data_IF_178900961087
#
_entry.id   IF_178900961087
#
_cell.length_a   1.000
_cell.length_b   1.000
_cell.length_c   1.000
_cell.angle_alpha   90.00
_cell.angle_beta   90.00
_cell.angle_gamma   90.00
#
_symmetry.space_group_name_H-M   'P 1'
#
loop_
_entity.id
_entity.type
_entity.pdbx_description
1 polymer ?
#
# COMPACT_ATOMS: atom_id res chain seq x y z
N UNK A 1 -13.10 2.32 -2.86
CA UNK A 1 -13.39 3.04 -1.51
C UNK A 1 -13.28 4.26 -1.12
N UNK A 2 -12.18 3.95 -1.00
CA UNK A 2 -11.43 5.20 -0.11
C UNK A 2 -11.55 6.91 -0.36
N UNK A 3 -11.36 6.66 -2.08
CA UNK A 3 -11.92 7.69 -2.97
C UNK A 3 -13.88 8.14 -3.01
N UNK A 4 -14.75 7.42 -2.07
CA UNK A 4 -15.94 7.81 -1.65
C UNK A 4 -16.15 7.70 -0.21
N UNK A 5 -15.03 8.31 0.20
CA UNK A 5 -14.77 8.61 1.29
C UNK A 5 -14.77 7.80 2.69
N UNK A 6 -14.65 6.17 1.98
CA UNK A 6 -14.47 5.37 3.16
C UNK A 6 -13.81 5.63 3.91
N UNK A 7 -13.93 5.50 5.16
CA UNK A 7 -12.75 5.35 6.90
C UNK A 7 -11.92 3.99 6.21
N UNK A 8 -10.59 4.55 6.22
CA UNK A 8 -9.62 3.48 5.97
C UNK A 8 -9.19 2.40 7.68
N UNK A 9 -10.13 3.19 8.65
CA UNK A 9 -9.48 2.36 9.28
C UNK A 9 -10.92 1.48 10.53
N UNK A 10 -12.15 1.53 8.56
CA UNK A 10 -13.32 1.11 9.57
C UNK A 10 -12.95 -0.73 10.13
N UNK A 11 -13.24 -1.03 11.38
CA UNK A 11 -12.89 -2.68 11.67
C UNK A 11 -13.97 -3.48 10.94
N UNK A 12 -13.58 -4.90 10.73
CA UNK A 12 -15.01 -5.67 10.70
C UNK A 12 -16.15 -6.19 12.43
N UNK A 13 -16.07 -7.16 12.59
CA UNK A 13 -17.00 -7.48 13.56
C UNK A 13 -16.40 -7.97 14.47
N UNK A 14 -14.61 -8.07 14.23
CA UNK A 14 -13.92 -8.68 14.88
C UNK A 14 -12.98 -7.44 15.85
N UNK A 15 -13.02 -6.69 14.84
CA UNK A 15 -12.24 -5.14 15.27
C UNK A 15 -10.72 -5.53 14.71
N UNK A 16 -10.68 -6.02 13.34
CA UNK A 16 -9.99 -6.37 12.47
C UNK A 16 -9.60 -5.52 10.78
N UNK A 17 -9.00 -4.10 11.07
CA UNK A 17 -8.74 -3.24 9.99
C UNK A 17 -8.85 -3.93 8.81
N UNK A 18 -8.78 -2.88 7.89
CA UNK A 18 -8.20 -3.56 6.28
C UNK A 18 -6.97 -3.67 6.14
N UNK A 19 -5.95 -2.89 6.52
CA UNK A 19 -4.71 -2.95 6.10
C UNK A 19 -4.07 -4.30 7.40
N UNK A 20 -4.67 -4.56 8.49
CA UNK A 20 -4.29 -5.94 9.36
C UNK A 20 -4.45 -7.35 7.88
N UNK A 21 -5.84 -6.81 7.44
CA UNK A 21 -6.18 -8.32 6.73
C UNK A 21 -5.62 -8.51 5.78
N UNK A 22 -5.20 -7.50 4.84
CA UNK A 22 -4.14 -7.51 3.86
C UNK A 22 -2.69 -8.25 4.46
N UNK A 23 -2.36 -7.67 5.49
CA UNK A 23 -0.73 -7.95 5.65
C UNK A 23 -0.53 -9.07 6.07
N UNK A 24 -1.75 -9.82 6.95
CA UNK A 24 -1.70 -11.03 7.11
C UNK A 24 -1.83 -11.72 5.94
N UNK A 25 -2.79 -11.64 5.14
CA UNK A 25 -2.95 -12.26 3.29
C UNK A 25 -2.00 -12.54 2.95
N UNK A 26 -0.93 -11.44 3.25
CA UNK A 26 0.45 -11.03 2.44
C UNK A 26 1.16 -12.00 3.19
N UNK A 27 1.66 -11.98 4.39
CA UNK A 27 2.51 -13.18 4.63
C UNK A 27 1.80 -14.33 4.79
N UNK A 28 0.40 -14.44 4.61
CA UNK A 28 0.51 -16.31 4.39
C UNK A 28 1.05 -16.98 3.45
N UNK A 29 0.99 -15.93 2.18
CA UNK A 29 1.40 -16.60 1.21
C UNK A 29 2.85 -16.83 0.88
N UNK A 30 3.63 -16.28 1.79
CA UNK A 30 5.08 -16.43 2.04
C UNK A 30 5.47 -18.01 3.13
N UNK A 31 4.27 -18.18 3.82
CA UNK A 31 4.15 -19.32 4.60
C UNK A 31 3.67 -20.55 3.78
N UNK A 32 3.08 -20.86 2.42
CA UNK A 32 2.80 -22.03 1.66
C UNK A 32 4.12 -23.12 1.11
N UNK A 33 4.81 -23.38 2.24
CA UNK A 33 6.33 -23.76 2.32
C UNK A 33 6.65 -24.88 3.21
N UNK A 34 5.09 -25.17 4.21
CA UNK A 34 4.90 -26.48 5.10
C UNK A 34 4.62 -25.49 6.54
N UNK A 35 4.60 -24.80 7.01
CA UNK A 35 4.59 -24.03 8.16
C UNK A 35 2.89 -24.00 8.82
N UNK A 36 2.78 -24.62 9.71
CA UNK A 36 1.19 -24.54 10.71
C UNK A 36 0.43 -22.67 10.00
N UNK A 37 -0.34 -22.16 9.79
CA UNK A 37 -0.42 -20.84 9.68
C UNK A 37 -0.87 -20.19 11.60
N UNK A 38 -0.53 -19.11 11.88
CA UNK A 38 -0.95 -18.76 13.29
C UNK A 38 -2.82 -18.12 13.13
N UNK A 39 -3.31 -18.42 12.20
CA UNK A 39 -4.46 -18.01 11.38
C UNK A 39 -5.02 -18.57 10.41
N UNK A 40 -6.92 -19.33 10.52
CA UNK A 40 -7.38 -19.64 9.36
C UNK A 40 -7.34 -19.02 8.28
N UNK A 41 -6.86 -19.47 7.48
CA UNK A 41 -7.10 -18.67 5.93
C UNK A 41 -8.21 -19.41 5.21
N UNK A 42 -9.15 -18.24 4.63
CA UNK A 42 -9.65 -19.38 4.05
C UNK A 42 -9.40 -19.80 2.97
N UNK A 43 -9.77 -21.07 2.73
CA UNK A 43 -8.90 -21.92 1.46
C UNK A 43 -9.97 -21.12 -0.30
N UNK A 44 -9.16 -20.60 -0.32
CA UNK A 44 -10.15 -19.99 -1.63
C UNK A 44 -9.08 -20.59 -2.70
N UNK A 45 -9.90 -21.67 -3.36
CA UNK A 45 -8.82 -22.72 -4.62
C UNK A 45 -8.58 -22.11 -5.63
N UNK A 46 -8.35 -21.12 -5.51
CA UNK A 46 -7.91 -20.20 -7.30
C UNK A 46 -7.71 -18.81 -6.75
N UNK A 47 -5.54 -19.69 -5.75
CA UNK A 47 -4.55 -18.60 -5.80
C UNK A 47 -4.06 -18.15 -6.96
N UNK A 48 -4.41 -16.88 -7.81
CA UNK A 48 -4.05 -16.24 -9.09
C UNK A 48 -2.51 -15.71 -8.79
N UNK A 49 -1.33 -16.26 -9.83
CA UNK A 49 -0.13 -16.14 -9.09
C UNK A 49 0.24 -14.45 -9.63
N UNK A 50 -0.89 -13.37 -9.46
CA UNK A 50 -0.68 -12.03 -9.62
C UNK A 50 -1.00 -11.32 -8.21
N UNK A 51 -1.38 -12.34 -7.04
CA UNK A 51 -2.15 -11.63 -5.96
C UNK A 51 -1.13 -10.70 -5.27
N UNK A 52 0.05 -11.41 -5.28
CA UNK A 52 1.15 -10.75 -4.28
C UNK A 52 1.67 -9.07 -4.00
N UNK A 53 1.89 -9.03 -5.67
CA UNK A 53 2.06 -7.48 -5.81
C UNK A 53 1.09 -6.57 -5.91
N UNK A 54 -0.89 -7.29 -5.77
CA UNK A 54 -1.40 -6.53 -5.89
C UNK A 54 -1.84 -5.84 -4.55
N UNK A 55 -1.54 -7.11 -3.63
CA UNK A 55 -1.46 -6.87 -2.03
C UNK A 55 -1.02 -5.92 -1.47
N UNK A 56 0.95 -5.73 -2.33
CA UNK A 56 1.62 -5.17 -1.63
C UNK A 56 1.56 -3.39 -1.78
N UNK A 57 0.51 -3.22 -3.30
CA UNK A 57 0.18 -2.27 -3.73
C UNK A 57 -1.24 -1.57 -2.36
N UNK A 58 -1.91 -2.79 -2.23
CA UNK A 58 -3.23 -2.23 -1.81
C UNK A 58 -2.78 -1.88 0.02
N UNK A 59 -1.70 -2.84 0.33
CA UNK A 59 -0.99 -1.90 1.67
C UNK A 59 -0.55 -0.73 1.51
N UNK A 60 0.91 -0.46 0.69
CA UNK A 60 1.13 0.75 0.51
C UNK A 60 0.00 1.97 -0.02
N UNK A 61 -0.84 1.63 -0.13
CA UNK A 61 -2.13 2.85 -0.48
C UNK A 61 -2.99 2.97 0.97
N UNK A 62 -3.40 1.94 1.50
CA UNK A 62 -3.70 1.79 2.81
C UNK A 62 -2.81 2.69 3.68
N UNK A 63 -1.33 2.56 3.77
CA UNK A 63 -0.61 2.99 5.04
C UNK A 63 -0.28 4.63 4.16
N UNK A 64 -0.26 5.12 3.18
CA UNK A 64 0.10 6.55 2.48
C UNK A 64 -1.50 6.84 2.95
N UNK A 65 -2.75 6.38 3.12
CA UNK A 65 -4.07 7.02 3.21
C UNK A 65 -4.33 7.23 5.00
N UNK A 66 -2.90 7.10 5.28
CA UNK A 66 -3.07 7.58 7.06
C UNK A 66 -4.02 6.40 7.58
N UNK A 67 -3.65 5.37 7.18
CA UNK A 67 -4.00 4.18 7.72
C UNK A 67 -3.48 3.70 9.23
N UNK A 68 -4.19 3.29 10.21
CA UNK A 68 -3.49 2.89 11.82
C UNK A 68 -2.55 1.91 11.76
N UNK A 69 -1.77 2.30 11.72
CA UNK A 69 -0.11 1.29 11.62
C UNK A 69 -0.03 0.96 12.87
N UNK A 70 -0.98 1.20 14.07
CA UNK A 70 -0.61 0.07 15.39
C UNK A 70 -1.47 -0.53 15.86
N UNK A 71 -2.61 -0.68 15.44
CA UNK A 71 -3.30 -1.73 15.23
C UNK A 71 -2.96 -3.12 16.10
N UNK A 72 -3.22 -3.53 16.87
CA UNK A 72 -2.77 -4.96 17.68
C UNK A 72 -3.92 -5.69 17.61
N UNK A 73 -3.66 -6.75 17.26
CA UNK A 73 -4.43 -8.04 16.98
C UNK A 73 -3.76 -9.14 17.21
N UNK A 74 -4.36 -10.03 18.57
CA UNK A 74 -3.54 -10.96 19.15
C UNK A 74 -1.99 -10.51 19.22
N UNK A 75 -2.01 -10.04 20.06
CA UNK A 75 -0.87 -9.63 20.23
C UNK A 75 0.83 -9.47 19.15
N UNK A 76 0.04 -9.20 17.97
CA UNK A 76 0.50 -8.61 16.42
C UNK A 76 0.35 -7.08 15.94
N UNK A 77 1.35 -6.27 15.78
CA UNK A 77 1.14 -5.66 14.68
C UNK A 77 1.39 -5.82 13.38
N UNK A 78 0.78 -4.93 12.28
CA UNK A 78 1.32 -5.21 10.68
C UNK A 78 2.79 -4.96 10.87
N UNK A 79 3.31 -4.67 11.67
CA UNK A 79 5.22 -4.08 11.23
C UNK A 79 5.57 -5.39 12.11
N UNK A 80 5.28 -5.82 13.13
CA UNK A 80 5.49 -7.36 14.04
C UNK A 80 5.21 -8.21 12.65
N UNK A 81 4.45 -8.01 12.13
CA UNK A 81 4.19 -9.62 11.03
C UNK A 81 4.60 -9.57 10.00
N UNK A 82 5.07 -8.61 9.36
CA UNK A 82 5.91 -8.06 8.00
C UNK A 82 7.26 -8.94 8.32
N UNK A 83 7.73 -8.60 9.78
CA UNK A 83 9.04 -8.45 9.98
C UNK A 83 8.89 -9.87 10.89
N UNK A 84 8.03 -10.97 10.85
CA UNK A 84 7.95 -12.63 11.06
C UNK A 84 7.61 -13.11 9.88
N UNK A 85 7.55 -12.75 8.71
CA UNK A 85 7.46 -13.23 7.50
C UNK A 85 9.04 -13.78 7.15
N UNK A 86 9.06 -15.01 6.16
CA UNK A 86 10.05 -15.79 6.08
C UNK A 86 10.87 -14.36 4.68
N UNK A 87 10.32 -14.08 4.28
CA UNK A 87 11.07 -12.78 3.13
C UNK A 87 10.51 -11.49 3.41
N UNK A 88 10.99 -10.58 4.01
CA UNK A 88 11.14 -9.42 4.50
C UNK A 88 11.01 -8.57 3.57
N UNK A 89 9.40 -7.94 3.72
CA UNK A 89 8.71 -6.89 2.69
C UNK A 89 9.41 -5.40 3.07
N UNK A 90 10.71 -5.00 2.79
CA UNK A 90 11.34 -4.10 3.29
C UNK A 90 10.69 -2.91 2.84
N UNK A 91 9.67 -2.87 1.60
CA UNK A 91 9.04 -1.73 0.82
C UNK A 91 8.36 -1.42 1.61
N UNK A 92 7.26 -2.27 2.25
CA UNK A 92 6.06 -2.35 2.99
C UNK A 92 6.87 -1.49 4.87
N UNK A 93 7.52 -2.20 5.43
CA UNK A 93 7.94 -2.10 6.77
C UNK A 93 8.76 -0.51 7.00
N UNK A 94 9.38 -0.27 5.73
CA UNK A 94 9.78 1.10 5.72
C UNK A 94 8.92 2.28 5.65
N UNK A 95 7.60 2.36 5.27
CA UNK A 95 6.69 3.16 4.90
C UNK A 95 5.99 2.98 6.25
N UNK A 96 5.54 1.43 6.54
CA UNK A 96 4.99 1.67 8.17
C UNK A 96 5.79 2.66 9.39
N UNK A 97 7.35 2.23 9.25
CA UNK A 97 7.86 2.98 10.23
C UNK A 97 8.05 4.53 10.43
N UNK A 98 7.85 5.20 8.82
CA UNK A 98 7.76 6.56 8.17
C UNK A 98 6.49 7.05 8.98
N UNK A 99 5.59 6.11 9.16
CA UNK A 99 4.43 6.53 9.36
C UNK A 99 3.76 6.48 11.09
N UNK A 100 4.50 6.04 12.04
CA UNK A 100 5.12 6.18 12.90
C UNK A 100 4.69 4.78 13.67
N UNK A 101 4.50 3.62 12.60
CA UNK A 101 4.73 2.41 13.68
C UNK A 101 5.77 2.57 14.70
N UNK A 102 5.25 1.68 15.73
CA UNK A 102 5.84 1.68 16.69
C UNK A 102 6.20 0.23 17.16
N UNK A 103 7.41 -0.09 17.85
CA UNK A 103 8.10 -1.70 17.84
C UNK A 103 8.71 -1.26 18.73
N UNK A 104 8.42 -2.36 19.88
CA UNK A 104 8.89 -2.94 21.20
C UNK A 104 9.68 -3.73 20.62
N UNK A 105 11.32 -3.62 20.24
CA UNK A 105 12.30 -4.27 20.33
C UNK A 105 12.53 -5.26 21.68
N UNK A 106 11.95 -4.75 22.31
CA UNK A 106 11.96 -5.75 24.13
C UNK A 106 11.07 -6.75 24.18
N UNK A 107 9.68 -6.72 23.44
CA UNK A 107 9.02 -7.68 22.99
C UNK A 107 8.98 -8.30 21.89
N UNK A 108 10.33 -8.13 21.31
CA UNK A 108 10.51 -9.17 20.07
C UNK A 108 11.20 -10.81 20.37
N UNK A 109 10.97 -10.69 21.76
CA UNK A 109 12.14 -12.23 22.56
C UNK A 109 11.29 -13.56 21.66
N UNK A 110 10.68 -13.34 20.86
CA UNK A 110 9.72 -14.67 19.54
C UNK A 110 10.77 -14.30 17.86
N UNK A 111 10.97 -13.32 17.56
CA UNK A 111 11.62 -13.13 16.51
C UNK A 111 13.20 -12.83 15.72
N UNK A 112 13.63 -14.20 15.55
CA UNK A 112 14.96 -14.26 15.09
C UNK A 112 15.16 -13.60 13.83
N UNK A 113 15.57 -12.13 14.52
CA UNK A 113 16.13 -11.53 13.37
C UNK A 113 17.78 -11.35 13.13
N UNK A 114 18.19 -11.35 12.30
CA UNK A 114 19.85 -11.37 12.00
C UNK A 114 20.37 -10.07 12.39
N UNK A 115 21.19 -10.02 12.75
CA UNK A 115 22.42 -8.63 13.08
C UNK A 115 22.22 -7.49 12.15
N UNK A 116 22.29 -7.74 11.25
CA UNK A 116 21.94 -6.95 10.07
C UNK A 116 20.20 -6.19 9.71
N UNK A 117 19.64 -6.91 9.73
CA UNK A 117 18.07 -6.50 9.87
C UNK A 117 17.77 -5.69 11.38
N UNK A 118 18.26 -6.36 12.63
CA UNK A 118 18.34 -5.77 13.56
C UNK A 118 19.14 -4.02 13.55
N UNK A 119 19.95 -3.99 12.97
CA UNK A 119 20.78 -2.93 12.41
C UNK A 119 20.14 -2.04 11.75
N UNK A 120 19.44 -2.54 10.80
CA UNK A 120 18.69 -1.89 9.47
C UNK A 120 17.37 -0.92 10.20
N UNK A 121 16.59 -1.84 11.44
CA UNK A 121 15.24 -1.68 11.45
C UNK A 121 15.75 -0.42 12.79
N UNK A 122 17.06 -0.36 13.34
CA UNK A 122 17.19 0.54 14.15
C UNK A 122 17.56 1.86 13.62
N UNK A 123 18.81 1.61 12.29
CA UNK A 123 18.71 2.91 11.92
C UNK A 123 17.02 3.83 11.02
N UNK A 124 16.43 2.65 10.79
CA UNK A 124 14.52 3.45 10.20
C UNK A 124 14.42 4.40 11.14
N UNK A 125 14.15 3.22 12.88
CA UNK A 125 13.53 4.02 13.96
C UNK A 125 14.40 5.32 14.38
N UNK A 126 15.66 4.95 14.40
CA UNK A 126 16.57 6.82 14.51
C UNK A 126 16.09 7.42 13.37
N UNK A 127 15.87 7.50 12.37
CA UNK A 127 15.82 8.74 11.44
C UNK A 127 14.63 8.84 10.48
N UNK A 128 13.61 8.04 11.47
CA UNK A 128 12.14 8.19 11.28
C UNK A 128 11.75 9.83 11.36
N UNK A 129 10.82 10.20 10.91
CA UNK A 129 10.21 12.05 11.12
C UNK A 129 9.22 11.79 12.48
N UNK A 130 8.97 12.79 12.73
CA UNK A 130 8.59 12.75 13.70
C UNK A 130 6.80 13.27 13.63
N UNK A 131 6.91 13.27 12.47
CA UNK A 131 5.92 14.04 11.85
C UNK A 131 5.21 13.02 10.99
N UNK A 132 3.83 12.12 10.83
CA UNK A 132 3.72 11.76 9.79
C UNK A 132 3.75 11.76 8.40
N UNK A 133 4.05 11.49 7.07
CA UNK A 133 4.47 11.92 5.56
C UNK A 133 3.04 12.86 5.14
N UNK A 134 3.23 13.86 4.51
CA UNK A 134 1.78 14.41 4.14
C UNK A 134 0.78 13.40 3.45
N UNK A 135 -0.47 13.48 3.78
CA UNK A 135 -1.27 12.66 2.99
C UNK A 135 -1.95 12.39 1.48
N UNK A 136 -0.93 11.93 0.06
CA UNK A 136 -1.77 11.93 -1.09
C UNK A 136 -3.18 11.89 -0.81
N UNK A 137 -3.71 12.84 -1.77
CA UNK A 137 -5.26 13.38 -2.32
C UNK A 137 -5.50 11.89 -2.70
N UNK A 138 -6.60 11.33 -2.32
CA UNK A 138 -7.55 10.15 -2.96
C UNK A 138 -7.75 10.21 -3.83
N UNK A 139 -7.82 11.11 -4.88
CA UNK A 139 -8.27 11.63 -5.89
C UNK A 139 -7.40 10.91 -6.76
N UNK A 140 -5.84 10.48 -6.51
CA UNK A 140 -5.22 10.28 -7.53
C UNK A 140 -4.52 11.20 -8.41
N UNK A 141 -4.46 11.99 -8.23
CA UNK A 141 -4.08 13.58 -8.94
C UNK A 141 -2.76 13.85 -8.75
N UNK A 142 -2.17 13.17 -8.03
CA UNK A 142 -0.71 13.23 -7.77
C UNK A 142 -0.47 14.48 -6.33
N UNK A 143 -1.74 15.33 -6.15
CA UNK A 143 -1.54 16.42 -5.27
C UNK A 143 -1.54 16.16 -4.10
N UNK A 144 -1.00 16.46 -2.79
CA UNK A 144 -1.63 16.34 -1.13
C UNK A 144 -2.79 17.05 -1.22
N UNK A 145 -3.88 15.97 0.18
CA UNK A 145 -5.17 16.51 0.15
C UNK A 145 -4.98 17.97 0.46
N UNK A 146 -4.29 18.00 1.29
CA UNK A 146 -4.12 19.56 1.82
C UNK A 146 -4.25 20.84 0.26
N UNK A 147 -3.32 20.45 -0.53
CA UNK A 147 -3.66 20.93 -1.69
C UNK A 147 -4.48 21.15 -3.11
N UNK A 148 -5.45 19.75 -2.19
CA UNK A 148 -6.54 19.48 -3.42
C UNK A 148 -7.94 19.10 -2.77
N UNK A 149 -8.26 17.96 -2.60
CA UNK A 149 -9.71 18.03 -1.58
C UNK A 149 -10.07 18.47 0.14
N UNK A 150 -8.78 18.92 0.17
CA UNK A 150 -8.39 19.90 1.68
C UNK A 150 -8.67 21.21 1.56
N UNK A 151 -8.29 22.19 0.30
CA UNK A 151 -8.89 23.14 0.14
C UNK A 151 -10.22 23.68 0.27
N UNK A 152 -10.84 22.59 -0.53
CA UNK A 152 -12.44 23.03 -0.46
C UNK A 152 -13.09 21.50 -0.94
N UNK A 153 -14.34 21.38 0.17
CA UNK A 153 -15.09 20.29 -0.23
C UNK A 153 -15.39 20.27 -1.80
N UNK A 154 -14.97 19.06 -2.52
CA UNK A 154 -15.40 18.55 -3.97
C UNK A 154 -15.39 16.81 -4.20
N UNK A 155 -16.63 17.10 -4.93
CA UNK A 155 -17.05 15.41 -5.06
C UNK A 155 -15.59 14.60 -5.55
N UNK A 156 -15.58 13.86 -5.28
CA UNK A 156 -14.49 12.85 -6.17
C UNK A 156 -15.19 12.34 -7.59
N UNK A 157 -14.21 12.61 -8.54
CA UNK A 157 -14.63 12.12 -9.32
C UNK A 157 -15.12 10.54 -9.89
N UNK A 158 -16.67 10.60 -9.90
CA UNK A 158 -17.23 8.77 -10.07
C UNK A 158 -16.22 8.29 -11.25
N UNK A 159 -16.13 8.67 -11.69
CA UNK A 159 -14.97 8.00 -13.02
C UNK A 159 -13.56 8.28 -12.77
N UNK A 160 -13.10 6.35 -13.34
CA UNK A 160 -11.30 6.82 -13.00
C UNK A 160 -11.10 8.28 -14.03
N UNK A 161 -9.91 8.88 -13.74
CA UNK A 161 -9.14 9.50 -14.94
C UNK A 161 -7.68 8.81 -14.89
N UNK A 162 -7.43 8.23 -16.32
CA UNK A 162 -6.26 7.00 -16.57
C UNK A 162 -5.01 8.21 -15.38
N UNK A 163 -4.26 7.24 -14.88
CA UNK A 163 -2.96 7.74 -14.29
C UNK A 163 -2.11 8.54 -15.45
N UNK A 164 -2.24 8.01 -16.43
CA UNK A 164 -1.50 8.57 -17.78
C UNK A 164 -2.09 10.11 -17.97
N UNK A 165 -3.03 10.84 -16.78
CA UNK A 165 -3.47 12.20 -17.54
C UNK A 165 -3.76 12.60 -18.45
N UNK A 166 -4.08 11.77 -19.71
CA UNK A 166 -4.62 11.61 -21.43
C UNK A 166 -5.65 12.49 -21.10
N UNK A 167 -6.70 12.64 -19.95
CA UNK A 167 -8.11 13.59 -20.01
C UNK A 167 -9.32 12.17 -20.17
N UNK A 168 -8.23 11.12 -20.56
CA UNK A 168 -9.50 9.83 -20.71
C UNK A 168 -10.38 9.53 -19.60
N UNK A 169 -11.33 9.27 -19.52
CA UNK A 169 -12.02 8.03 -18.72
C UNK A 169 -11.80 6.52 -19.16
N UNK A 170 -11.19 6.24 -17.29
CA UNK A 170 -10.92 4.74 -18.17
C UNK A 170 -12.56 3.95 -18.05
N UNK A 171 -12.39 3.24 -18.82
CA UNK A 171 -13.71 2.07 -20.19
C UNK A 171 -13.60 2.52 -21.44
N UNK A 172 -12.91 4.36 -21.70
CA UNK A 172 -13.07 4.54 -23.05
C UNK A 172 -11.94 4.56 -23.78
N UNK A 173 -10.72 5.10 -23.23
CA UNK A 173 -9.60 4.60 -24.09
C UNK A 173 -8.82 3.04 -23.55
N UNK A 174 -9.28 2.38 -23.06
CA UNK A 174 -8.56 1.04 -22.93
C UNK A 174 -9.35 0.04 -23.51
N UNK A 175 -10.33 0.27 -24.28
CA UNK A 175 -10.45 -0.21 -25.01
C UNK A 175 -10.29 -1.08 -26.31
N UNK A 176 -9.41 -0.32 -27.20
CA UNK A 176 -8.71 -0.36 -27.93
C UNK A 176 -7.56 -1.37 -27.99
N UNK A 177 -6.83 -1.12 -27.17
CA UNK A 177 -5.62 -1.88 -27.03
C UNK A 177 -5.35 -3.55 -25.81
N UNK A 178 -6.38 -3.25 -24.86
CA UNK A 178 -6.56 -4.66 -24.25
C UNK A 178 -7.27 -5.48 -24.81
N UNK A 179 -6.98 -5.95 -25.59
CA UNK A 179 -7.74 -7.58 -26.09
C UNK A 179 -7.02 -8.73 -25.94
N UNK A 180 -5.85 -8.47 -24.69
CA UNK A 180 -5.03 -9.98 -24.15
C UNK A 180 -5.45 -10.05 -22.84
N UNK A 181 -6.52 -10.45 -22.86
CA UNK A 181 -6.29 -11.87 -21.19
C UNK A 181 -6.38 -11.64 -20.48
N UNK A 182 -7.21 -10.32 -20.00
CA UNK A 182 -7.73 -10.01 -18.65
C UNK A 182 -8.96 -10.37 -18.37
N UNK A 183 -9.68 -11.58 -17.88
CA UNK A 183 -10.48 -11.19 -17.11
C UNK A 183 -10.21 -10.56 -15.40
N UNK A 184 -11.39 -9.69 -15.24
CA UNK A 184 -11.29 -8.88 -14.12
C UNK A 184 -11.88 -9.95 -13.19
N UNK A 185 -10.83 -10.51 -12.52
CA UNK A 185 -11.03 -11.85 -11.06
C UNK A 185 -11.67 -10.41 -10.56
N UNK A 186 -13.54 -10.26 -10.25
CA UNK A 186 -13.67 -9.78 -9.04
C UNK A 186 -12.92 -9.94 -7.64
N UNK A 187 -12.65 -9.65 -6.47
CA UNK A 187 -12.31 -10.26 -5.83
C UNK A 187 -13.37 -11.08 -5.09
N UNK A 188 -13.49 -12.07 -4.22
CA UNK A 188 -14.90 -13.54 -4.55
C UNK A 188 -16.08 -12.63 -3.91
N UNK A 189 -17.21 -12.65 -4.46
CA UNK A 189 -18.34 -12.09 -3.56
C UNK A 189 -18.55 -12.87 -1.78
N UNK A 190 -17.21 -13.61 -1.55
CA UNK A 190 -17.20 -13.56 -0.12
C UNK A 190 -16.30 -12.50 0.46
N UNK A 191 -15.79 -11.55 -0.07
CA UNK A 191 -15.22 -10.01 0.21
C UNK A 191 -16.13 -9.65 0.71
N UNK A 192 -17.32 -9.30 -0.52
CA UNK A 192 -18.43 -8.20 -0.47
C UNK A 192 -19.44 -9.28 0.53
N UNK A 193 -19.06 -10.11 0.75
CA UNK A 193 -20.76 -10.79 2.34
C UNK A 193 -19.50 -10.24 3.17
N UNK A 194 -18.83 -9.80 3.70
CA UNK A 194 -18.62 -9.40 5.44
C UNK A 194 -18.05 -7.53 5.48
N UNK A 195 -18.74 -7.10 4.59
CA UNK A 195 -18.80 -5.66 4.74
C UNK A 195 -17.84 -4.66 4.43
N UNK A 196 -16.37 -5.56 3.57
CA UNK A 196 -15.34 -4.32 3.27
C UNK A 196 -15.07 -4.39 1.97
N UNK A 197 -16.15 -3.43 1.43
CA UNK A 197 -16.00 -3.24 -0.50
C UNK A 197 -14.76 -2.87 -0.44
N UNK A 198 -13.37 -3.65 -1.62
CA UNK A 198 -12.41 -2.49 -1.67
C UNK A 198 -12.52 -2.84 -3.13
N UNK A 199 -12.66 -2.14 -4.05
CA UNK A 199 -12.65 -2.12 -5.18
C UNK A 199 -11.33 -0.73 -5.60
N UNK A 200 -10.47 -1.79 -6.53
CA UNK A 200 -9.08 -1.16 -6.69
C UNK A 200 -8.97 -1.19 -8.27
N UNK A 201 -9.12 -0.16 -8.95
CA UNK A 201 -8.99 -0.03 -10.67
C UNK A 201 -7.92 0.28 -10.86
N UNK A 202 -6.95 0.49 -10.07
CA UNK A 202 -5.61 1.72 -10.45
C UNK A 202 -4.43 1.19 -11.42
N UNK A 203 -4.39 -0.12 -11.84
CA UNK A 203 -2.87 -0.50 -12.47
C UNK A 203 -2.21 0.19 -13.76
N UNK A 204 -3.06 -0.02 -14.87
CA UNK A 204 -2.17 -0.29 -16.21
C UNK A 204 -1.29 0.93 -16.91
N UNK A 205 -0.91 2.05 -16.07
CA UNK A 205 -0.57 3.23 -16.47
C UNK A 205 0.48 3.69 -15.39
N UNK A 206 1.10 3.31 -14.79
CA UNK A 206 2.59 3.33 -13.83
C UNK A 206 3.71 2.93 -14.71
N UNK A 207 3.83 1.89 -15.64
CA UNK A 207 4.67 1.10 -16.34
C UNK A 207 5.54 1.91 -17.25
N UNK A 208 4.71 2.91 -17.71
CA UNK A 208 5.64 3.84 -19.00
C UNK A 208 5.91 4.67 -19.11
N UNK A 209 6.30 5.18 -17.52
CA UNK A 209 6.77 6.55 -17.45
C UNK A 209 8.78 6.95 -17.58
N UNK A 210 9.07 7.17 -18.39
CA UNK A 210 10.46 6.99 -18.13
C UNK A 210 10.97 7.81 -17.05
N UNK A 211 12.14 7.40 -16.44
CA UNK A 211 12.66 8.18 -15.66
C UNK A 211 13.45 9.39 -16.03
N UNK A 212 12.30 10.75 -15.91
CA UNK A 212 13.00 12.12 -15.69
C UNK A 212 13.26 12.82 -14.55
N UNK A 213 14.28 12.25 -14.27
CA UNK A 213 15.42 12.65 -13.58
C UNK A 213 16.58 12.86 -14.54
N UNK A 214 17.45 13.69 -15.13
CA UNK A 214 18.82 14.41 -15.13
C UNK A 214 18.34 16.03 -15.33
N UNK A 215 19.36 16.43 -14.70
CA UNK A 215 19.58 17.74 -14.58
C UNK A 215 20.11 18.34 -15.96
N UNK A 216 20.17 19.79 -16.01
CA UNK A 216 20.84 20.46 -17.23
C UNK A 216 21.38 21.96 -16.22
N UNK A 217 22.02 21.61 -15.71
CA UNK A 217 23.15 22.57 -15.56
C UNK A 217 24.57 22.59 -16.18
N UNK A 218 24.36 24.22 -16.92
CA UNK A 218 25.80 24.47 -17.66
C UNK A 218 25.17 25.47 -18.65
N UNK A 219 25.34 26.62 -18.70
CA UNK A 219 26.57 26.87 -18.27
C UNK A 219 26.60 29.12 -18.48
N UNK A 220 28.26 29.44 -17.73
CA UNK A 220 29.16 30.37 -18.41
C UNK A 220 28.06 32.21 -18.43
N UNK A 221 28.97 33.18 -17.58
CA UNK A 221 28.90 34.64 -17.78
C UNK A 221 30.25 34.40 -16.88
N UNK A 222 31.30 34.59 -17.66
CA UNK A 222 32.78 35.22 -17.59
C UNK A 222 32.94 36.72 -18.47
N UNK A 223 32.60 37.90 -18.01
CA UNK A 223 32.94 39.19 -18.87
C UNK A 223 34.20 39.55 -17.74
N UNK A 224 35.04 39.78 -18.84
CA UNK A 224 36.70 40.26 -18.48
C UNK A 224 36.20 41.36 -20.04
N UNK A 225 36.27 42.26 -19.93
CA UNK A 225 36.74 43.20 -20.75
C UNK A 225 36.30 44.76 -20.68
#
# INVERSE_FOLDING_TARGET
MIRLGANVDATDQLGVTSLFHAVVTLTAQDLDTGEPLLYPVPKSSNQHPSTGPMLKMVIALLIEQHAHVNVVWKNATCCTMLMRAKYKHWDLIEPLIAHGALEDLGSLNGLVLSKVEKKRISELLRTRPSKRPPRPCPCFSGRLLTDCHGKRPRPLPCHFICPCQSGSVYGSAARNEISLGWKFGMLSEEFLNRGAKICLCIFHCRRTMPHFYRGSERSTGSHYR
#
